data_IF_411354301250
#
_entry.id   IF_411354301250
#
_cell.length_a   1.000
_cell.length_b   1.000
_cell.length_c   1.000
_cell.angle_alpha   90.00
_cell.angle_beta   90.00
_cell.angle_gamma   90.00
#
_symmetry.space_group_name_H-M   'P 1'
#
loop_
_entity.id
_entity.type
_entity.pdbx_description
1 polymer ?
#
# COMPACT_ATOMS: atom_id res chain seq x y z
N UNK A 1 -41.15 33.24 0.78
CA UNK A 1 -40.84 32.73 -0.50
C UNK A 1 -39.49 32.61 -1.10
N UNK A 2 -39.13 33.63 -0.89
CA UNK A 2 -37.26 34.53 -0.95
C UNK A 2 -36.68 33.72 -0.08
N UNK A 3 -36.92 33.42 1.16
CA UNK A 3 -36.00 32.90 1.81
C UNK A 3 -35.25 31.39 1.57
N UNK A 4 -36.39 30.75 1.35
CA UNK A 4 -36.46 29.01 0.91
C UNK A 4 -35.35 28.78 -0.17
N UNK A 5 -35.76 29.93 -0.96
CA UNK A 5 -34.43 29.61 -2.43
C UNK A 5 -33.58 30.13 -2.29
N UNK A 6 -32.94 30.89 -1.12
CA UNK A 6 -31.68 31.21 -1.01
C UNK A 6 -30.88 30.15 -0.23
N UNK A 7 -32.14 29.34 0.74
CA UNK A 7 -31.14 28.46 1.26
C UNK A 7 -30.96 27.27 0.36
N UNK A 8 -31.78 27.34 -0.27
CA UNK A 8 -31.60 25.85 -1.60
C UNK A 8 -30.82 26.21 -2.27
N UNK A 9 -30.33 27.36 -3.13
CA UNK A 9 -29.09 27.91 -3.42
C UNK A 9 -27.80 27.52 -2.87
N UNK A 10 -27.79 27.78 -1.19
CA UNK A 10 -26.15 27.82 -0.68
C UNK A 10 -26.44 26.16 -0.32
N UNK A 11 -27.09 25.46 -0.22
CA UNK A 11 -26.87 23.92 -0.53
C UNK A 11 -26.48 23.56 -1.35
N UNK A 12 -26.66 24.36 -2.69
CA UNK A 12 -26.25 23.92 -4.18
C UNK A 12 -25.00 23.91 -3.84
N UNK A 13 -24.65 24.87 -3.98
CA UNK A 13 -23.41 25.84 -3.80
C UNK A 13 -22.14 24.63 -2.97
N UNK A 14 -22.88 24.51 -1.90
CA UNK A 14 -21.62 23.32 -0.85
C UNK A 14 -21.50 22.16 -1.37
N UNK A 15 -22.41 21.84 -2.45
CA UNK A 15 -22.51 20.19 -3.23
C UNK A 15 -21.38 20.42 -4.20
N UNK A 16 -21.18 21.86 -4.79
CA UNK A 16 -20.24 21.72 -5.67
C UNK A 16 -19.04 22.18 -5.59
N UNK A 17 -18.47 22.39 -3.88
CA UNK A 17 -17.11 22.43 -3.86
C UNK A 17 -16.44 21.37 -3.14
N UNK A 18 -17.35 20.00 -3.27
CA UNK A 18 -16.57 18.86 -2.88
C UNK A 18 -16.55 18.43 -4.09
N UNK A 19 -16.88 18.73 -5.32
CA UNK A 19 -16.23 18.20 -6.76
C UNK A 19 -15.38 18.89 -7.25
N UNK A 20 -14.48 19.84 -7.09
CA UNK A 20 -13.48 20.84 -6.79
C UNK A 20 -12.41 20.40 -6.57
N UNK A 21 -12.25 19.56 -5.17
CA UNK A 21 -11.44 18.90 -4.41
C UNK A 21 -11.39 17.44 -4.72
N UNK A 22 -11.88 16.75 -5.64
CA UNK A 22 -11.08 15.16 -6.00
C UNK A 22 -10.02 15.56 -6.45
N UNK A 23 -9.17 15.33 -5.57
CA UNK A 23 -7.84 15.32 -6.35
C UNK A 23 -7.85 13.68 -6.94
N UNK A 24 -7.36 13.75 -8.64
CA UNK A 24 -7.37 12.55 -9.57
C UNK A 24 -6.90 11.85 -9.21
N UNK A 25 -7.29 11.07 -8.20
CA UNK A 25 -6.78 9.83 -7.81
C UNK A 25 -6.61 8.51 -9.13
N UNK A 26 -6.97 8.30 -10.12
CA UNK A 26 -6.78 7.76 -11.17
C UNK A 26 -5.37 8.98 -12.12
N UNK A 27 -5.11 9.87 -12.51
CA UNK A 27 -4.26 10.22 -12.65
C UNK A 27 -3.09 10.34 -11.86
N UNK A 28 -3.08 10.43 -10.21
CA UNK A 28 -1.97 10.04 -9.38
C UNK A 28 -1.62 8.76 -9.57
N UNK A 29 -2.51 7.80 -9.43
CA UNK A 29 -1.93 6.33 -9.67
C UNK A 29 -1.16 5.80 -11.26
N UNK A 30 -1.78 6.73 -11.79
CA UNK A 30 -1.20 6.82 -13.81
C UNK A 30 0.16 7.08 -12.95
N UNK A 31 0.44 8.51 -12.69
CA UNK A 31 1.82 8.87 -12.92
C UNK A 31 2.49 7.85 -11.96
N UNK A 32 2.18 7.65 -10.46
CA UNK A 32 2.99 6.68 -9.63
C UNK A 32 3.86 5.45 -10.61
N UNK A 33 2.40 4.88 -11.38
CA UNK A 33 2.66 3.64 -12.01
C UNK A 33 4.25 4.05 -13.29
N UNK A 34 3.89 5.53 -13.76
CA UNK A 34 4.94 5.75 -14.72
C UNK A 34 6.52 6.00 -14.18
N UNK A 35 5.90 6.98 -12.62
CA UNK A 35 7.48 6.80 -12.39
C UNK A 35 8.28 5.45 -11.87
N UNK A 36 7.60 4.23 -11.50
CA UNK A 36 7.81 3.40 -11.01
C UNK A 36 8.18 2.42 -12.22
N UNK A 37 8.23 2.86 -13.71
CA UNK A 37 8.16 2.33 -14.61
C UNK A 37 9.62 3.05 -15.22
N UNK A 38 10.15 3.98 -14.62
CA UNK A 38 10.92 4.87 -15.09
C UNK A 38 12.23 4.22 -14.44
N UNK A 39 12.18 3.39 -13.06
CA UNK A 39 12.80 3.10 -11.87
C UNK A 39 13.10 1.86 -12.91
N UNK A 40 11.99 0.82 -12.95
CA UNK A 40 12.86 -0.31 -13.75
C UNK A 40 13.36 -0.48 -14.92
N UNK A 41 13.72 0.83 -15.54
CA UNK A 41 14.16 1.10 -16.30
C UNK A 41 15.73 1.94 -15.93
N UNK A 42 16.16 2.53 -14.72
CA UNK A 42 17.60 2.67 -14.49
C UNK A 42 17.20 4.70 -14.98
N UNK A 43 15.90 5.37 -15.23
CA UNK A 43 16.12 6.44 -15.43
C UNK A 43 15.34 7.34 -14.42
N UNK A 44 16.24 7.13 -13.13
CA UNK A 44 15.82 8.23 -11.95
C UNK A 44 15.38 9.61 -12.58
N UNK A 45 15.76 10.37 -13.08
CA UNK A 45 15.46 11.68 -13.47
C UNK A 45 14.07 11.75 -14.31
N UNK A 46 13.80 10.84 -15.24
CA UNK A 46 11.95 10.70 -15.82
C UNK A 46 11.45 10.53 -14.38
N UNK A 47 12.23 9.39 -13.42
CA UNK A 47 11.06 9.25 -12.53
C UNK A 47 10.67 10.05 -11.79
N UNK A 48 11.79 11.03 -11.08
CA UNK A 48 11.23 12.13 -10.37
C UNK A 48 10.24 13.16 -10.84
N UNK A 49 10.57 13.21 -12.20
CA UNK A 49 9.35 14.03 -12.81
C UNK A 49 8.01 13.70 -12.81
N UNK A 50 8.03 12.31 -12.98
CA UNK A 50 6.32 12.01 -12.68
C UNK A 50 6.44 11.92 -11.41
N UNK A 51 7.23 11.62 -10.46
CA UNK A 51 6.72 12.20 -9.15
C UNK A 51 6.16 13.41 -8.52
N UNK A 52 7.45 14.51 -9.22
CA UNK A 52 6.90 15.34 -8.74
C UNK A 52 5.41 15.80 -10.02
N UNK A 53 5.22 15.08 -10.81
CA UNK A 53 3.31 15.78 -11.15
C UNK A 53 2.12 15.24 -10.25
N UNK A 54 2.75 13.69 -10.15
CA UNK A 54 1.93 13.19 -8.98
C UNK A 54 1.57 14.12 -7.64
N UNK A 55 2.68 14.40 -6.86
CA UNK A 55 2.41 14.86 -6.20
C UNK A 55 1.49 16.73 -5.95
N UNK A 56 1.72 16.94 -6.99
CA UNK A 56 0.85 18.12 -7.17
C UNK A 56 -0.84 17.66 -7.24
N UNK A 57 -0.84 16.41 -7.26
CA UNK A 57 -2.17 16.03 -7.73
C UNK A 57 -3.17 15.70 -6.24
N UNK A 58 -1.69 14.89 -5.72
CA UNK A 58 -2.05 14.45 -4.17
C UNK A 58 -0.91 14.32 -3.13
N UNK A 59 -1.18 14.18 -1.64
CA UNK A 59 0.15 14.35 -0.79
C UNK A 59 1.04 13.26 -0.76
N UNK A 60 0.88 12.42 -1.63
CA UNK A 60 1.49 10.93 -1.79
C UNK A 60 1.31 9.92 -0.29
N UNK A 61 0.96 8.89 -0.90
CA UNK A 61 1.38 7.66 0.18
C UNK A 61 2.83 7.70 0.46
N UNK A 62 3.38 6.86 1.83
CA UNK A 62 4.29 7.26 1.97
C UNK A 62 4.95 6.11 1.87
N UNK A 63 5.21 5.10 0.82
CA UNK A 63 5.65 4.33 0.25
C UNK A 63 5.83 5.08 -1.61
N UNK A 64 5.44 5.84 -1.50
CA UNK A 64 5.37 6.70 -2.98
C UNK A 64 6.72 7.75 -2.59
N UNK A 65 6.15 8.50 -1.54
CA UNK A 65 7.10 9.24 -1.34
C UNK A 65 8.80 8.67 -0.64
N UNK A 66 8.79 7.14 0.01
CA UNK A 66 10.26 6.36 -0.05
C UNK A 66 10.69 6.56 -1.39
N UNK A 67 10.02 6.18 -2.42
CA UNK A 67 10.55 5.69 -3.84
C UNK A 67 10.98 7.29 -4.41
N UNK A 68 9.70 8.20 -4.37
CA UNK A 68 10.41 9.26 -4.96
C UNK A 68 11.65 9.81 -3.97
N UNK A 69 11.94 9.93 -2.91
CA UNK A 69 13.31 10.21 -2.15
C UNK A 69 14.20 9.57 -2.32
N UNK A 70 14.12 7.99 -2.96
CA UNK A 70 15.39 7.15 -2.98
C UNK A 70 16.01 7.56 -4.81
N UNK A 71 14.32 7.80 -5.69
CA UNK A 71 15.14 8.16 -6.79
C UNK A 71 15.87 9.64 -7.00
N UNK A 72 14.87 10.85 -6.42
CA UNK A 72 15.87 12.01 -6.50
C UNK A 72 17.12 12.09 -5.65
N UNK A 73 17.37 11.16 -4.49
CA UNK A 73 18.67 10.71 -4.29
C UNK A 73 19.68 10.16 -5.62
N UNK A 74 18.85 9.48 -6.16
CA UNK A 74 20.21 8.98 -7.47
C UNK A 74 20.55 9.74 -8.48
N UNK A 75 19.53 10.18 -8.60
CA UNK A 75 19.60 11.67 -9.55
C UNK A 75 20.30 13.00 -9.21
N UNK A 76 20.43 13.46 -8.04
CA UNK A 76 20.55 14.66 -7.43
C UNK A 76 19.91 15.30 -7.70
N UNK A 77 18.42 15.25 -7.61
CA UNK A 77 17.29 15.99 -7.48
C UNK A 77 16.93 16.50 -6.13
N UNK A 78 17.49 17.92 -5.72
CA UNK A 78 17.60 17.68 -4.24
C UNK A 78 16.04 18.70 -3.79
N UNK A 79 15.41 19.13 -4.97
CA UNK A 79 14.29 20.29 -4.37
C UNK A 79 13.03 19.14 -4.27
N UNK A 80 12.72 17.75 -5.02
CA UNK A 80 11.63 16.50 -4.61
C UNK A 80 12.81 15.63 -3.53
N UNK A 81 13.92 15.70 -3.19
CA UNK A 81 14.58 15.14 -2.48
C UNK A 81 14.13 15.95 -0.50
N UNK A 82 13.94 17.02 -0.88
CA UNK A 82 13.63 17.81 0.31
C UNK A 82 11.91 17.69 0.46
N UNK A 83 11.32 17.84 -0.81
CA UNK A 83 9.71 18.02 -1.05
C UNK A 83 9.66 16.30 -0.32
N UNK A 84 9.89 15.26 -0.60
CA UNK A 84 9.46 13.58 -0.22
C UNK A 84 9.74 13.53 1.39
N UNK A 85 11.37 14.30 1.73
CA UNK A 85 11.53 13.92 2.96
C UNK A 85 10.89 14.48 4.00
N UNK A 86 10.30 16.18 4.03
CA UNK A 86 9.33 16.87 4.52
C UNK A 86 8.03 15.76 4.92
N UNK A 87 7.35 15.45 3.54
CA UNK A 87 6.20 14.79 3.70
C UNK A 87 6.39 13.77 3.98
N UNK A 88 7.35 12.88 4.19
CA UNK A 88 7.63 11.71 5.11
C UNK A 88 7.68 11.76 6.63
N UNK A 89 7.94 13.24 6.70
CA UNK A 89 7.92 13.71 8.42
C UNK A 89 6.89 13.67 8.28
N UNK A 90 5.58 14.94 7.26
CA UNK A 90 4.64 15.20 7.63
C UNK A 90 3.41 13.84 8.57
N UNK A 91 4.12 12.85 8.25
CA UNK A 91 3.57 11.27 8.30
C UNK A 91 3.90 10.64 9.19
N UNK A 92 4.81 11.09 9.92
CA UNK A 92 5.39 10.32 11.55
C UNK A 92 7.04 9.84 10.80
N UNK A 93 7.30 9.90 10.05
CA UNK A 93 8.88 9.27 9.82
C UNK A 93 10.09 10.39 10.43
N UNK A 94 10.22 9.44 11.57
CA UNK A 94 11.47 10.18 12.09
C UNK A 94 13.06 9.95 11.33
N UNK A 95 13.85 10.97 11.77
CA UNK A 95 15.19 11.43 11.26
C UNK A 95 15.64 9.94 11.13
N UNK A 96 16.06 8.89 11.38
CA UNK A 96 16.20 7.68 12.38
C UNK A 96 16.04 6.83 10.28
N UNK A 97 15.27 7.30 9.99
CA UNK A 97 14.69 6.76 8.56
C UNK A 97 15.46 7.22 7.58
N UNK A 98 16.52 8.01 8.21
CA UNK A 98 17.21 8.97 6.79
C UNK A 98 18.53 8.40 7.28
N UNK A 99 18.73 7.91 8.15
CA UNK A 99 19.99 7.97 8.62
C UNK A 99 20.70 6.38 8.33
N UNK A 100 19.49 6.03 7.44
CA UNK A 100 20.36 4.29 6.81
C UNK A 100 21.70 4.52 6.29
N UNK A 101 22.00 3.23 6.14
CA UNK A 101 23.76 3.26 5.73
C UNK A 101 23.38 3.57 4.51
N UNK A 102 22.32 3.19 3.33
CA UNK A 102 22.43 3.32 1.93
C UNK A 102 22.53 4.85 1.69
N UNK A 103 22.11 5.91 2.75
CA UNK A 103 22.38 7.49 2.76
C UNK A 103 23.61 8.39 2.69
N UNK A 104 24.54 7.43 3.13
CA UNK A 104 25.79 7.64 4.02
C UNK A 104 26.34 9.37 3.31
N UNK A 105 26.22 9.50 1.92
CA UNK A 105 26.99 10.36 1.19
C UNK A 105 25.64 11.33 1.59
N UNK A 106 24.57 11.27 1.57
CA UNK A 106 23.34 12.65 1.37
C UNK A 106 23.84 13.35 3.00
N UNK A 107 24.27 12.31 4.52
CA UNK A 107 24.74 12.39 5.76
C UNK A 107 25.39 13.98 5.91
N UNK A 108 26.36 14.07 5.15
CA UNK A 108 27.87 14.89 4.94
C UNK A 108 27.49 15.90 3.91
N UNK A 109 26.13 16.11 3.38
CA UNK A 109 26.00 16.77 2.39
C UNK A 109 25.54 18.32 2.80
N UNK A 110 25.73 19.18 2.88
CA UNK A 110 25.59 20.99 2.94
C UNK A 110 23.85 21.19 2.75
N UNK A 111 23.36 20.73 1.67
CA UNK A 111 22.00 20.63 1.51
C UNK A 111 20.85 19.74 2.61
N UNK A 112 21.63 18.93 3.12
CA UNK A 112 20.89 17.70 3.80
C UNK A 112 21.13 18.13 5.12
N UNK A 113 22.32 18.90 5.86
CA UNK A 113 22.80 19.63 6.89
C UNK A 113 21.48 20.94 6.79
N UNK A 114 21.37 21.36 6.00
CA UNK A 114 20.54 22.59 5.82
C UNK A 114 19.10 22.57 5.95
N UNK A 115 18.48 21.02 5.53
CA UNK A 115 17.52 20.56 5.33
C UNK A 115 16.87 20.10 6.76
N UNK A 116 17.91 19.69 7.85
CA UNK A 116 18.02 18.79 8.90
C UNK A 116 17.40 20.45 9.96
N UNK A 117 18.49 21.73 9.89
CA UNK A 117 18.28 22.51 11.07
C UNK A 117 17.41 23.73 10.43
N UNK A 118 16.49 23.47 9.25
CA UNK A 118 15.11 24.49 8.67
C UNK A 118 14.03 23.53 8.57
N UNK A 119 13.70 22.60 7.77
CA UNK A 119 12.58 22.03 7.09
C UNK A 119 12.24 21.16 7.81
N UNK A 120 13.00 20.23 7.92
CA UNK A 120 12.85 19.29 9.09
C UNK A 120 12.09 19.85 10.57
N UNK A 121 12.03 20.40 11.43
CA UNK A 121 11.47 20.76 12.52
C UNK A 121 10.40 21.77 12.08
N UNK A 122 9.88 22.16 10.71
CA UNK A 122 8.53 22.31 10.50
C UNK A 122 7.71 21.30 10.10
N UNK A 123 8.23 20.15 9.22
CA UNK A 123 7.39 18.96 9.71
C UNK A 123 6.87 18.37 10.23
N UNK A 124 8.39 18.48 11.13
CA UNK A 124 8.09 17.49 12.50
C UNK A 124 6.67 18.20 13.36
N UNK A 125 6.75 19.16 13.44
CA UNK A 125 5.42 20.32 13.93
C UNK A 125 4.35 20.29 13.37
N UNK A 126 4.38 20.30 11.77
CA UNK A 126 3.22 19.68 11.12
C UNK A 126 2.97 18.27 11.36
N UNK A 127 3.46 17.15 11.43
CA UNK A 127 3.02 16.09 12.23
C UNK A 127 2.34 16.29 13.27
N UNK A 128 2.79 17.04 14.21
CA UNK A 128 2.13 16.90 15.45
C UNK A 128 0.90 17.78 15.46
N UNK A 129 0.65 18.40 14.53
CA UNK A 129 -0.50 19.36 14.73
C UNK A 129 -1.51 18.91 13.67
N UNK A 130 -1.51 17.98 12.28
CA UNK A 130 -2.31 16.91 11.95
C UNK A 130 -2.96 15.97 11.61
N UNK A 131 -1.62 15.17 12.81
CA UNK A 131 -2.13 13.78 13.23
C UNK A 131 -3.19 13.98 14.46
N UNK A 132 -4.22 12.71 14.25
CA UNK A 132 -5.15 12.66 14.98
C UNK A 132 -4.73 11.62 16.36
N UNK A 133 -4.00 12.23 16.95
CA UNK A 133 -3.01 11.34 17.85
C UNK A 133 -3.74 9.97 19.29
N UNK A 134 -5.32 10.66 19.23
CA UNK A 134 -6.40 9.87 19.83
C UNK A 134 -6.57 9.08 19.07
N UNK A 135 -7.18 9.01 18.22
CA UNK A 135 -7.59 7.55 17.01
C UNK A 135 -5.94 6.84 16.68
N UNK A 136 -5.18 7.47 16.49
CA UNK A 136 -4.30 6.16 16.38
C UNK A 136 -4.08 5.51 17.58
N UNK A 137 -3.78 6.16 18.76
CA UNK A 137 -3.61 5.56 19.76
C UNK A 137 -5.20 4.70 20.15
N UNK A 138 -6.19 4.64 19.79
CA UNK A 138 -7.11 4.04 19.92
C UNK A 138 -7.26 2.67 19.34
N UNK A 139 -6.75 2.86 17.55
CA UNK A 139 -6.37 1.52 16.99
C UNK A 139 -5.36 0.74 17.72
N UNK A 140 -4.43 1.32 17.87
CA UNK A 140 -3.37 0.44 18.77
C UNK A 140 -3.59 -0.05 19.82
N UNK A 141 -4.25 0.43 20.67
CA UNK A 141 -4.91 -0.55 21.72
C UNK A 141 -5.81 -1.19 21.72
N UNK A 142 -6.89 -0.72 20.45
CA UNK A 142 -7.86 -2.42 20.28
C UNK A 142 -7.28 -3.12 19.60
N UNK A 143 -5.76 -2.67 18.77
CA UNK A 143 -4.70 -4.15 18.48
C UNK A 143 -4.38 -4.82 19.42
N UNK A 144 -3.65 -4.13 20.12
CA UNK A 144 -3.64 -4.98 21.77
C UNK A 144 -4.24 -5.95 22.02
N UNK A 145 -5.39 -5.28 22.39
CA UNK A 145 -6.78 -6.31 23.10
C UNK A 145 -7.17 -7.17 22.15
N UNK A 146 -7.20 -7.55 20.43
CA UNK A 146 -7.64 -8.16 19.88
C UNK A 146 -6.36 -8.60 19.85
N UNK A 147 -4.86 -9.04 19.52
CA UNK A 147 -4.11 -9.58 19.68
C UNK A 147 -3.65 -10.26 21.20
N UNK A 148 -3.90 -10.01 22.26
CA UNK A 148 -3.61 -10.65 23.42
C UNK A 148 -4.31 -12.16 23.44
N UNK A 149 -5.65 -12.14 23.34
CA UNK A 149 -6.24 -13.48 23.14
C UNK A 149 -5.61 -14.70 22.37
N UNK A 150 -5.15 -14.64 21.40
CA UNK A 150 -4.70 -14.87 20.19
C UNK A 150 -3.42 -15.37 20.80
N UNK A 151 -2.49 -15.04 21.67
CA UNK A 151 -1.51 -15.76 22.17
C UNK A 151 -1.33 -17.46 22.65
N UNK A 152 -0.48 -18.12 22.26
CA UNK A 152 -0.89 -19.51 22.64
C UNK A 152 -1.10 -20.15 23.88
N UNK A 153 -1.32 -20.38 24.64
CA UNK A 153 -2.00 -21.16 25.72
C UNK A 153 -2.99 -20.54 26.48
N UNK A 154 -3.54 -19.11 25.56
CA UNK A 154 -4.94 -18.55 26.66
C UNK A 154 -5.98 -19.22 25.65
N UNK A 155 -7.01 -19.73 26.39
CA UNK A 155 -8.62 -20.57 26.19
C UNK A 155 -9.31 -18.83 26.25
N UNK A 156 -9.24 -17.94 25.59
CA UNK A 156 -10.03 -16.98 25.97
C UNK A 156 -11.36 -17.05 24.59
N UNK A 157 -12.17 -16.74 24.49
CA UNK A 157 -13.36 -16.60 23.78
C UNK A 157 -13.68 -15.63 22.59
N UNK A 158 -12.78 -16.29 21.36
CA UNK A 158 -12.29 -15.48 20.59
C UNK A 158 -13.62 -14.55 19.91
N UNK A 159 -14.49 -14.95 19.61
CA UNK A 159 -16.02 -14.80 19.15
C UNK A 159 -16.60 -13.44 20.08
N UNK A 160 -16.28 -13.33 21.30
CA UNK A 160 -16.86 -12.10 21.66
C UNK A 160 -15.41 -10.82 21.78
N UNK A 161 -14.01 -11.38 21.74
CA UNK A 161 -13.44 -10.62 21.63
C UNK A 161 -13.32 -9.89 19.93
N UNK A 162 -13.61 -10.91 18.80
CA UNK A 162 -13.95 -10.48 17.19
C UNK A 162 -15.46 -9.87 17.25
N UNK A 163 -15.98 -9.51 18.27
CA UNK A 163 -17.56 -8.52 18.14
C UNK A 163 -17.47 -7.17 18.70
N UNK A 164 -16.48 -7.33 19.73
CA UNK A 164 -16.32 -6.15 20.65
C UNK A 164 -15.24 -5.53 19.44
N UNK A 165 -14.22 -6.03 18.54
CA UNK A 165 -13.11 -5.63 17.49
C UNK A 165 -13.99 -4.85 16.98
N UNK A 166 -14.88 -5.67 16.25
CA UNK A 166 -15.70 -5.09 15.05
C UNK A 166 -16.24 -4.33 15.16
N UNK A 167 -17.33 -3.67 16.40
CA UNK A 167 -18.09 -2.49 16.70
C UNK A 167 -17.34 -1.51 17.30
N UNK A 168 -16.00 -2.04 18.07
CA UNK A 168 -15.08 -0.78 18.13
C UNK A 168 -14.70 -0.18 16.45
N UNK A 169 -14.28 -0.98 15.68
CA UNK A 169 -13.81 -0.49 14.41
C UNK A 169 -15.03 0.31 13.55
N UNK A 170 -16.34 0.00 13.94
CA UNK A 170 -17.37 0.94 12.68
C UNK A 170 -17.31 1.83 13.25
N UNK A 171 -17.31 1.84 15.11
CA UNK A 171 -17.47 3.43 15.46
C UNK A 171 -16.12 4.87 15.31
N UNK A 172 -15.20 3.47 15.27
CA UNK A 172 -14.40 4.62 14.75
C UNK A 172 -14.21 5.36 13.27
N UNK A 173 -15.12 4.29 12.32
CA UNK A 173 -14.80 4.80 11.26
C UNK A 173 -16.36 5.63 11.72
N UNK A 174 -17.36 5.80 12.00
CA UNK A 174 -18.15 6.99 12.15
C UNK A 174 -17.53 8.31 12.61
N UNK A 175 -17.11 7.80 14.34
CA UNK A 175 -16.69 8.88 14.66
C UNK A 175 -15.54 9.94 13.66
N UNK A 176 -14.36 9.51 13.21
CA UNK A 176 -13.52 9.80 12.99
C UNK A 176 -13.42 9.30 11.53
N UNK A 177 -13.58 8.90 10.59
CA UNK A 177 -13.51 8.67 9.12
C UNK A 177 -12.54 7.24 8.59
N UNK A 178 -12.04 7.04 7.82
CA UNK A 178 -10.99 6.17 7.56
C UNK A 178 -9.82 6.57 7.96
N UNK A 179 -8.87 5.47 8.49
CA UNK A 179 -7.66 6.45 9.33
C UNK A 179 -6.72 6.00 7.54
N UNK A 180 -6.59 7.21 7.27
CA UNK A 180 -5.81 7.29 6.21
C UNK A 180 -4.15 7.58 6.72
N UNK A 181 -3.00 7.91 6.55
CA UNK A 181 -1.98 8.25 6.59
C UNK A 181 -1.57 9.58 6.75
N UNK A 182 -2.84 10.29 6.06
CA UNK A 182 -2.78 11.72 6.49
C UNK A 182 -3.28 12.49 8.10
N UNK A 183 -4.24 11.35 8.36
CA UNK A 183 -5.36 11.27 9.48
C UNK A 183 -4.34 10.50 10.95
N UNK A 184 -3.86 9.26 10.77
CA UNK A 184 -3.34 8.87 11.72
C UNK A 184 -1.50 8.52 11.57
N UNK A 185 -1.32 9.17 10.25
CA UNK A 185 0.22 8.77 10.51
C UNK A 185 0.27 7.59 9.87
N UNK A 186 2.13 6.89 9.70
CA UNK A 186 1.97 6.01 9.67
C UNK A 186 2.91 5.16 10.81
N UNK A 187 3.16 3.77 10.65
CA UNK A 187 3.47 2.58 11.43
C UNK A 187 5.12 2.27 10.94
N UNK A 188 5.97 2.52 11.83
CA UNK A 188 7.06 1.75 11.88
C UNK A 188 7.49 0.58 12.70
N UNK A 189 8.46 0.21 12.13
CA UNK A 189 9.44 -1.23 12.53
C UNK A 189 10.67 -0.68 13.11
N UNK A 190 11.58 -0.48 14.30
CA UNK A 190 12.79 -0.20 14.32
C UNK A 190 12.97 0.93 13.75
N UNK A 191 12.16 1.83 13.56
CA UNK A 191 12.29 3.02 13.49
C UNK A 191 12.83 3.70 11.77
N UNK A 192 12.97 2.72 11.19
CA UNK A 192 13.35 3.00 9.34
C UNK A 192 13.26 1.95 8.68
N UNK A 193 12.03 0.88 8.75
CA UNK A 193 10.86 0.67 8.12
C UNK A 193 9.53 0.58 8.19
N UNK A 194 9.28 1.46 7.25
CA UNK A 194 7.42 1.75 7.23
C UNK A 194 6.74 0.48 7.14
N UNK A 195 5.97 -0.32 8.08
CA UNK A 195 4.98 -1.12 8.19
C UNK A 195 4.21 -1.01 6.73
N UNK A 196 4.31 -2.39 6.42
CA UNK A 196 3.28 -3.00 4.98
C UNK A 196 1.72 -2.87 5.59
N UNK A 197 1.61 -3.12 6.78
CA UNK A 197 0.20 -3.37 7.28
C UNK A 197 -0.23 -1.99 8.43
N UNK A 198 -0.92 -1.46 8.43
CA UNK A 198 -1.36 -0.61 10.06
C UNK A 198 -1.89 -1.42 10.92
N UNK A 199 -2.46 -1.25 12.50
CA UNK A 199 -3.36 -1.74 13.21
C UNK A 199 -4.31 -1.63 12.57
N UNK A 200 -4.85 -0.67 11.81
CA UNK A 200 -6.59 -0.57 11.67
C UNK A 200 -6.72 -2.11 10.32
N UNK A 201 -5.67 -2.10 9.48
CA UNK A 201 -5.64 -3.23 8.35
C UNK A 201 -5.85 -4.51 8.94
N UNK A 202 -4.89 -4.84 10.15
CA UNK A 202 -4.99 -5.80 10.34
C UNK A 202 -6.00 -6.42 11.51
N UNK A 203 -6.37 -5.32 12.07
CA UNK A 203 -7.84 -5.76 12.41
C UNK A 203 -9.04 -5.99 11.68
N UNK A 204 -8.87 -5.44 10.61
CA UNK A 204 -9.72 -5.58 9.47
C UNK A 204 -9.56 -6.92 9.09
N UNK A 205 -8.35 -7.28 8.83
CA UNK A 205 -7.59 -8.50 8.30
C UNK A 205 -8.82 -9.50 9.41
N UNK A 206 -8.17 -9.85 10.70
CA UNK A 206 -9.10 -10.33 11.48
C UNK A 206 -10.75 -11.03 11.08
N UNK A 207 -11.55 -9.46 11.29
CA UNK A 207 -12.68 -9.59 10.71
C UNK A 207 -13.42 -9.99 9.35
N UNK A 208 -12.40 -10.33 8.86
CA UNK A 208 -12.39 -10.74 7.27
C UNK A 208 -12.77 -12.56 7.78
N UNK A 209 -11.69 -12.66 8.31
CA UNK A 209 -11.55 -14.12 8.92
C UNK A 209 -12.35 -14.98 9.77
N UNK A 210 -13.16 -13.90 10.39
CA UNK A 210 -14.38 -14.51 11.87
C UNK A 210 -15.65 -14.14 10.58
N UNK A 211 -15.54 -14.13 9.44
CA UNK A 211 -16.91 -14.33 8.57
C UNK A 211 -17.65 -12.66 9.20
N UNK A 212 -17.21 -11.60 9.57
CA UNK A 212 -17.63 -10.75 9.34
C UNK A 212 -16.79 -9.40 8.74
N UNK A 213 -16.23 -9.30 7.66
CA UNK A 213 -15.78 -8.77 7.08
C UNK A 213 -16.53 -7.94 5.99
N UNK A 214 -17.33 -8.05 6.04
CA UNK A 214 -18.22 -8.13 4.36
C UNK A 214 -18.65 -6.42 4.59
N UNK A 215 -18.89 -6.12 6.30
CA UNK A 215 -19.16 -5.12 6.67
C UNK A 215 -18.34 -3.53 5.82
N UNK A 216 -16.68 -4.15 5.88
CA UNK A 216 -15.77 -3.28 5.33
C UNK A 216 -15.32 -3.20 4.05
N UNK A 217 -16.13 -3.65 3.30
CA UNK A 217 -15.59 -3.64 1.61
C UNK A 217 -15.93 -2.68 0.97
N UNK A 218 -17.48 -2.12 1.44
CA UNK A 218 -17.55 -0.65 0.85
C UNK A 218 -16.62 0.36 1.07
N UNK A 219 -16.36 -0.12 2.24
CA UNK A 219 -15.46 1.04 3.01
C UNK A 219 -14.26 0.96 2.34
N UNK A 220 -13.63 -0.09 2.21
CA UNK A 220 -12.23 0.29 1.73
C UNK A 220 -12.33 0.61 0.25
N UNK A 221 -13.21 0.11 -0.43
CA UNK A 221 -13.43 0.77 -1.61
C UNK A 221 -13.88 1.99 -1.98
N UNK A 222 -14.39 2.16 -1.00
CA UNK A 222 -14.47 3.80 -0.96
C UNK A 222 -13.32 4.64 -0.63
N UNK A 223 -12.69 4.40 0.37
CA UNK A 223 -11.03 4.85 0.66
C UNK A 223 -10.08 4.65 -0.19
N UNK A 224 -10.20 3.72 -1.31
CA UNK A 224 -9.79 3.89 -2.48
C UNK A 224 -10.02 4.82 -3.79
N UNK A 225 -11.30 5.42 -3.99
CA UNK A 225 -12.03 6.05 -4.24
C UNK A 225 -11.76 7.44 -4.01
N UNK A 226 -11.56 7.75 -2.62
CA UNK A 226 -11.53 8.98 -2.30
C UNK A 226 -9.62 9.24 -2.36
N UNK A 227 -8.84 8.11 -2.32
CA UNK A 227 -7.27 8.55 -2.86
C UNK A 227 -6.80 8.33 -0.75
N UNK A 228 -7.63 8.01 0.28
CA UNK A 228 -7.13 7.34 0.89
C UNK A 228 -6.49 6.10 1.48
N UNK A 229 -6.44 4.97 0.83
CA UNK A 229 -5.83 3.69 0.76
C UNK A 229 -5.74 3.59 -0.83
N UNK A 230 -4.37 2.97 -0.72
CA UNK A 230 -3.96 2.18 -1.93
C UNK A 230 -4.39 1.46 -2.62
N UNK A 231 -4.56 1.50 -3.71
CA UNK A 231 -5.33 0.45 -4.27
C UNK A 231 -5.10 -1.10 -4.40
N UNK A 232 -3.58 -1.31 -3.96
CA UNK A 232 -3.06 -2.64 -3.86
C UNK A 232 -3.53 -3.26 -2.34
N UNK A 233 -3.76 -2.16 -1.66
CA UNK A 233 -3.95 -3.07 -0.48
C UNK A 233 -5.53 -3.73 -0.09
N UNK A 234 -6.62 -2.98 -1.34
CA UNK A 234 -7.72 -3.88 -0.87
C UNK A 234 -7.40 -5.00 -1.65
N UNK A 235 -6.76 -5.02 -3.00
CA UNK A 235 -6.75 -6.70 -3.56
C UNK A 235 -5.98 -7.67 -2.28
N UNK A 236 -5.46 -7.38 -1.05
CA UNK A 236 -5.25 -8.28 -0.26
C UNK A 236 -6.17 -9.16 0.35
N UNK A 237 -7.29 -8.47 0.64
CA UNK A 237 -8.46 -8.70 1.19
C UNK A 237 -9.04 -9.46 0.33
N UNK A 238 -9.52 -9.39 -0.88
CA UNK A 238 -9.82 -10.38 -2.20
C UNK A 238 -9.72 -11.75 -1.78
N UNK A 239 -8.32 -12.02 -1.53
CA UNK A 239 -7.84 -13.32 -1.29
C UNK A 239 -8.91 -14.51 -0.32
N UNK A 240 -9.18 -13.32 0.90
CA UNK A 240 -10.05 -13.69 1.76
C UNK A 240 -11.46 -14.05 2.26
N UNK A 241 -12.35 -13.39 0.82
CA UNK A 241 -13.59 -12.89 0.61
C UNK A 241 -13.96 -13.68 -0.32
N UNK A 242 -13.48 -14.11 -1.16
CA UNK A 242 -13.60 -14.76 -2.74
C UNK A 242 -14.72 -13.73 -3.57
N UNK A 243 -14.47 -12.76 -3.08
CA UNK A 243 -15.02 -11.88 -3.90
C UNK A 243 -14.51 -11.37 -4.97
N UNK A 244 -14.93 -11.37 -6.12
CA UNK A 244 -14.04 -11.77 -7.58
C UNK A 244 -14.44 -10.32 -7.77
N UNK A 245 -14.85 -9.49 -7.37
CA UNK A 245 -15.04 -8.11 -7.61
C UNK A 245 -13.90 -7.27 -7.61
N UNK A 246 -13.06 -7.45 -6.37
CA UNK A 246 -11.95 -7.38 -6.09
C UNK A 246 -10.42 -7.94 -6.51
N UNK A 247 -10.87 -9.16 -6.92
CA UNK A 247 -10.07 -9.97 -7.32
C UNK A 247 -9.08 -9.46 -8.53
N UNK A 248 -7.76 -9.41 -8.32
CA UNK A 248 -6.84 -8.97 -8.90
C UNK A 248 -5.56 -9.14 -9.56
N UNK A 249 -5.54 -10.56 -9.45
CA UNK A 249 -4.65 -11.53 -10.04
C UNK A 249 -5.39 -13.03 -10.69
N UNK A 250 -4.60 -13.64 -11.34
CA UNK A 250 -5.37 -14.71 -12.17
C UNK A 250 -5.26 -16.06 -11.41
N UNK A 251 -4.38 -16.40 -10.54
CA UNK A 251 -4.71 -17.75 -9.08
C UNK A 251 -5.05 -17.07 -8.01
N UNK A 252 -5.74 -17.76 -7.35
CA UNK A 252 -6.90 -17.65 -6.57
C UNK A 252 -7.44 -15.86 -6.36
N UNK A 253 -7.93 -15.62 -5.26
CA UNK A 253 -8.87 -14.34 -4.89
C UNK A 253 -7.28 -12.91 -4.76
N UNK A 254 -6.06 -13.45 -4.99
CA UNK A 254 -5.30 -12.43 -4.93
C UNK A 254 -4.54 -11.66 -6.36
N UNK A 255 -3.43 -10.70 -6.04
CA UNK A 255 -2.97 -10.40 -7.21
C UNK A 255 -1.75 -10.82 -7.23
N UNK A 256 -1.83 -12.29 -7.28
CA UNK A 256 -0.74 -13.52 -7.61
C UNK A 256 -0.33 -13.74 -9.18
N UNK A 257 0.92 -12.94 -9.32
CA UNK A 257 1.56 -13.82 -10.10
C UNK A 257 2.95 -14.76 -9.55
N UNK A 258 2.49 -15.87 -9.73
CA UNK A 258 3.43 -16.62 -8.88
C UNK A 258 5.02 -16.83 -10.22
N UNK A 259 5.79 -16.38 -9.37
CA UNK A 259 7.23 -15.98 -10.74
C UNK A 259 8.42 -16.88 -9.32
N UNK A 260 9.01 -17.84 -10.19
CA UNK A 260 9.94 -17.88 -9.65
C UNK A 260 11.18 -17.36 -10.55
N UNK A 261 12.78 -17.15 -10.23
CA UNK A 261 13.78 -16.38 -10.20
C UNK A 261 13.93 -16.70 -11.99
N UNK A 262 14.09 -16.10 -12.78
CA UNK A 262 14.57 -16.13 -13.65
C UNK A 262 13.20 -16.45 -14.75
N UNK A 263 12.00 -17.48 -14.25
CA UNK A 263 10.84 -18.01 -14.82
C UNK A 263 9.52 -17.79 -14.61
N UNK A 264 8.62 -17.34 -15.01
CA UNK A 264 7.36 -16.62 -14.87
C UNK A 264 6.56 -18.22 -15.20
N UNK A 265 6.53 -18.67 -13.29
CA UNK A 265 5.91 -20.76 -12.83
C UNK A 265 4.03 -20.78 -14.02
N UNK A 266 3.78 -19.95 -14.20
CA UNK A 266 1.94 -19.32 -14.50
C UNK A 266 2.01 -18.23 -15.25
N UNK A 267 1.04 -18.49 -16.65
CA UNK A 267 0.93 -17.27 -17.04
C UNK A 267 -0.41 -17.33 -17.31
N UNK A 268 -1.79 -16.24 -16.88
CA UNK A 268 -3.22 -16.46 -17.18
C UNK A 268 -3.35 -16.79 -18.48
N UNK A 269 -4.65 -17.45 -18.38
CA UNK A 269 -5.40 -17.08 -20.38
C UNK A 269 -5.50 -16.03 -20.27
N UNK A 270 -5.02 -16.09 -22.27
CA UNK A 270 -5.68 -14.32 -22.22
C UNK A 270 -7.10 -13.81 -21.84
N UNK A 271 -7.95 -14.86 -21.85
CA UNK A 271 -8.94 -14.12 -21.40
C UNK A 271 -9.49 -13.80 -19.94
N UNK A 272 -8.67 -14.82 -19.03
CA UNK A 272 -8.53 -14.39 -17.74
C UNK A 272 -8.05 -13.16 -17.68
N UNK A 273 -6.73 -12.59 -18.72
CA UNK A 273 -6.31 -11.96 -18.45
C UNK A 273 -6.59 -10.60 -18.38
N UNK A 274 -7.61 -10.43 -19.34
CA UNK A 274 -8.60 -9.23 -20.01
C UNK A 274 -9.79 -8.68 -18.89
N UNK A 275 -10.47 -10.00 -18.38
CA UNK A 275 -10.84 -9.67 -17.31
C UNK A 275 -10.07 -8.91 -15.71
N UNK A 276 -9.50 -9.79 -15.43
CA UNK A 276 -8.43 -9.37 -14.59
C UNK A 276 -7.83 -7.58 -14.78
N UNK A 277 -6.97 -7.86 -15.96
CA UNK A 277 -6.69 -6.06 -16.31
C UNK A 277 -8.05 -5.11 -15.91
N UNK A 278 -8.96 -5.42 -16.54
CA UNK A 278 -10.30 -4.73 -16.52
C UNK A 278 -10.74 -4.14 -15.13
N UNK A 279 -10.62 -5.05 -14.52
CA UNK A 279 -10.80 -4.84 -12.61
C UNK A 279 -9.69 -4.44 -12.16
N UNK A 280 -8.80 -4.76 -12.21
CA UNK A 280 -7.50 -3.78 -11.97
C UNK A 280 -7.39 -2.05 -12.40
N UNK A 281 -8.02 -2.03 -13.85
CA UNK A 281 -8.29 -0.19 -14.00
C UNK A 281 -9.77 -0.32 -13.13
N UNK A 282 -9.94 -0.61 -12.98
CA UNK A 282 -11.37 0.36 -12.22
C UNK A 282 -11.37 0.24 -10.94
N UNK A 283 -10.00 0.56 -10.25
CA UNK A 283 -9.39 0.53 -9.07
C UNK A 283 -7.73 0.68 -9.10
N UNK A 284 -7.88 1.92 -10.75
CA UNK A 284 -6.54 2.47 -10.64
C UNK A 284 -5.14 1.66 -10.58
N UNK A 285 -5.01 0.60 -10.54
CA UNK A 285 -4.00 -0.71 -10.73
C UNK A 285 -3.18 -0.67 -12.38
N UNK A 286 -2.21 -0.59 -12.50
CA UNK A 286 -1.63 -0.98 -13.99
C UNK A 286 -1.99 -2.49 -14.24
N UNK A 287 -2.11 -2.87 -15.50
CA UNK A 287 -2.07 -3.86 -16.16
C UNK A 287 -1.04 -5.10 -15.52
N UNK A 288 -1.22 -6.57 -15.04
CA UNK A 288 -0.75 -7.38 -15.31
C UNK A 288 0.83 -7.54 -15.73
N UNK A 289 0.80 -7.21 -16.55
CA UNK A 289 1.83 -6.97 -17.57
C UNK A 289 2.87 -6.26 -17.20
N UNK A 290 2.38 -5.23 -16.53
CA UNK A 290 3.40 -4.21 -15.90
C UNK A 290 3.98 -4.10 -14.97
N UNK A 291 2.99 -5.22 -13.66
CA UNK A 291 3.48 -5.41 -12.33
C UNK A 291 4.28 -6.87 -12.53
N UNK A 292 4.45 -7.47 -13.51
CA UNK A 292 5.20 -8.93 -13.87
C UNK A 292 6.67 -7.66 -14.31
N UNK A 293 7.14 -7.02 -15.06
CA UNK A 293 8.16 -6.40 -15.15
C UNK A 293 8.58 -5.59 -13.31
N UNK A 294 7.84 -5.14 -12.95
CA UNK A 294 8.41 -4.68 -11.38
C UNK A 294 9.12 -6.17 -10.73
N UNK A 295 7.86 -6.66 -10.65
CA UNK A 295 8.35 -8.27 -10.06
C UNK A 295 9.45 -8.30 -10.65
N UNK A 296 10.02 -8.72 -11.51
CA UNK A 296 11.12 -9.23 -12.46
C UNK A 296 12.28 -8.05 -12.14
N UNK A 297 12.39 -6.74 -12.21
CA UNK A 297 13.33 -5.61 -11.63
C UNK A 297 13.32 -5.90 -10.04
N UNK A 298 12.49 -5.97 -8.97
CA UNK A 298 12.20 -6.26 -7.71
C UNK A 298 13.55 -7.41 -7.39
N UNK A 299 13.50 -8.83 -7.94
CA UNK A 299 13.86 -10.32 -7.88
C UNK A 299 15.60 -10.39 -8.54
N UNK A 300 15.55 -9.51 -9.65
CA UNK A 300 16.51 -9.56 -10.45
C UNK A 300 17.62 -8.95 -10.21
N UNK A 301 17.28 -7.18 -9.76
CA UNK A 301 17.68 -5.92 -9.86
C UNK A 301 18.11 -5.24 -8.72
N UNK A 302 17.28 -4.83 -7.85
CA UNK A 302 17.03 -4.33 -6.96
C UNK A 302 15.47 -4.28 -6.55
N UNK A 303 16.06 -4.58 -5.00
CA UNK A 303 15.12 -4.59 -3.59
C UNK A 303 14.81 -3.22 -2.81
N UNK A 304 15.15 -2.13 -3.26
CA UNK A 304 15.46 -1.04 -3.00
C UNK A 304 14.32 0.06 -2.68
N UNK A 305 13.83 -0.25 -3.84
CA UNK A 305 12.67 -0.04 -4.09
C UNK A 305 11.15 -0.70 -3.77
N UNK A 306 10.27 0.18 -3.33
CA UNK A 306 8.90 -0.82 -2.75
C UNK A 306 8.13 -0.45 -3.84
N UNK A 307 8.31 -0.89 -4.50
CA UNK A 307 7.12 -0.93 -5.92
C UNK A 307 5.93 -1.08 -5.77
N UNK A 308 4.98 -1.20 -6.46
CA UNK A 308 3.36 -1.33 -6.46
C UNK A 308 3.26 -3.34 -6.70
N UNK A 309 4.20 -4.14 -6.31
CA UNK A 309 4.19 -5.40 -6.53
C UNK A 309 4.02 -6.40 -5.33
N UNK A 310 3.13 -5.72 -4.16
CA UNK A 310 2.59 -6.24 -2.74
C UNK A 310 1.80 -7.48 -2.81
N UNK A 311 1.75 -8.54 -2.01
CA UNK A 311 0.99 -9.40 -2.31
C UNK A 311 0.84 -10.49 -3.57
N UNK A 312 2.31 -10.24 -4.34
CA UNK A 312 2.81 -11.43 -5.69
C UNK A 312 3.43 -12.45 -4.77
N UNK A 313 2.98 -13.40 -4.82
CA UNK A 313 3.81 -14.76 -4.41
C UNK A 313 4.98 -15.06 -5.18
N UNK A 314 6.09 -14.44 -4.39
CA UNK A 314 7.07 -14.53 -5.20
C UNK A 314 8.12 -15.80 -4.84
N UNK A 315 7.93 -17.20 -4.79
CA UNK A 315 8.74 -18.53 -5.22
C UNK A 315 9.96 -18.28 -5.37
N UNK A 316 11.28 -18.05 -4.83
CA UNK A 316 12.51 -18.47 -5.08
C UNK A 316 13.02 -20.28 -5.12
N UNK A 317 11.59 -20.83 -4.49
CA UNK A 317 11.93 -22.05 -4.64
C UNK A 317 10.68 -22.77 -4.13
N UNK A 318 9.49 -23.42 -4.88
CA UNK A 318 8.45 -24.34 -4.63
C UNK A 318 8.86 -25.44 -3.80
N UNK A 319 8.47 -25.76 -2.50
CA UNK A 319 8.34 -27.45 -1.74
C UNK A 319 7.42 -27.98 -2.80
N UNK A 320 8.19 -29.57 -2.85
CA UNK A 320 7.02 -30.28 -3.62
C UNK A 320 5.58 -30.51 -3.32
N UNK A 321 5.38 -30.40 -2.02
CA UNK A 321 3.93 -29.98 -1.20
C UNK A 321 3.28 -28.96 -1.47
N UNK A 322 3.81 -27.95 -1.80
CA UNK A 322 3.00 -26.13 -2.20
C UNK A 322 3.35 -26.57 -3.54
N UNK A 323 4.40 -27.19 -4.49
CA UNK A 323 4.42 -27.44 -6.08
C UNK A 323 3.15 -28.33 -6.37
N UNK A 324 2.92 -29.31 -5.91
CA UNK A 324 1.88 -30.15 -5.96
C UNK A 324 0.65 -29.48 -6.29
N UNK A 325 0.12 -29.37 -4.22
CA UNK A 325 -1.44 -28.49 -4.25
C UNK A 325 -1.57 -27.64 -5.02
N UNK A 326 -0.43 -26.97 -5.53
CA UNK A 326 -0.24 -25.93 -6.66
C UNK A 326 -0.85 -26.34 -8.08
N UNK A 327 0.05 -27.21 -8.34
CA UNK A 327 0.03 -28.03 -9.76
C UNK A 327 -1.01 -28.51 -10.04
N UNK A 328 -1.94 -29.10 -9.10
CA UNK A 328 -3.36 -29.78 -8.96
C UNK A 328 -4.47 -28.68 -9.25
N UNK A 329 -4.48 -27.56 -8.31
CA UNK A 329 -5.31 -26.57 -8.82
C UNK A 329 -4.85 -26.19 -9.94
N UNK A 330 -4.10 -25.95 -10.65
CA UNK A 330 -3.51 -24.88 -12.01
C UNK A 330 -4.37 -26.30 -13.05
N UNK A 331 -3.87 -27.31 -12.48
CA UNK A 331 -4.82 -28.28 -13.54
C UNK A 331 -5.88 -28.39 -13.95
N UNK A 332 -7.18 -28.10 -12.64
CA UNK A 332 -8.34 -28.10 -12.64
C UNK A 332 -8.71 -27.04 -13.21
N UNK A 333 -7.64 -25.35 -13.20
CA UNK A 333 -8.22 -24.23 -13.23
C UNK A 333 -8.17 -23.55 -14.50
N UNK A 334 -7.67 -24.47 -15.75
CA UNK A 334 -7.34 -23.46 -17.40
C UNK A 334 -5.77 -23.08 -17.09
N UNK A 335 -4.77 -23.26 -16.37
CA UNK A 335 -3.57 -22.44 -16.56
C UNK A 335 -2.63 -23.15 -16.95
N UNK A 336 -2.07 -22.54 -18.15
CA UNK A 336 -0.34 -22.87 -18.92
C UNK A 336 0.50 -22.83 -17.82
N UNK A 337 1.09 -24.12 -17.51
CA UNK A 337 1.91 -24.41 -16.34
C UNK A 337 3.48 -24.62 -17.12
N UNK A 338 4.34 -23.63 -16.87
CA UNK A 338 5.79 -23.59 -18.29
C UNK A 338 6.88 -24.26 -17.41
N UNK A 339 7.13 -24.63 -15.95
CA UNK A 339 8.02 -25.80 -15.86
C UNK A 339 8.13 -25.85 -14.17
N UNK A 340 8.70 -27.25 -14.02
CA UNK A 340 9.25 -27.85 -12.89
C UNK A 340 10.26 -27.04 -11.92
N UNK A 341 10.55 -26.87 -10.83
CA UNK A 341 11.73 -26.50 -10.77
C UNK A 341 12.38 -27.46 -9.62
N UNK A 342 13.37 -27.93 -9.37
CA UNK A 342 14.49 -28.67 -7.80
C UNK A 342 15.56 -27.69 -8.14
N UNK A 343 15.73 -27.91 -6.39
CA UNK A 343 17.29 -26.83 -5.83
C UNK A 343 17.03 -27.38 -4.87
N UNK A 344 18.87 -27.13 -4.25
CA UNK A 344 19.06 -27.46 -3.09
C UNK A 344 19.98 -26.90 -1.98
N UNK A 345 20.08 -25.42 -2.70
CA UNK A 345 20.48 -24.63 -1.76
C UNK A 345 19.58 -23.17 -1.48
N UNK A 346 19.26 -22.40 -0.27
CA UNK A 346 18.29 -20.76 -0.35
C UNK A 346 19.39 -19.89 -0.05
N UNK A 347 19.13 -18.91 -0.73
CA UNK A 347 19.04 -17.31 -0.54
C UNK A 347 18.05 -16.72 -0.11
N UNK A 348 18.54 -15.96 0.94
CA UNK A 348 17.41 -15.02 2.08
C UNK A 348 16.54 -16.08 2.48
N UNK A 349 16.26 -15.56 4.09
CA UNK A 349 15.26 -15.25 5.09
C UNK A 349 15.02 -14.23 5.30
N UNK A 350 14.06 -13.83 4.85
CA UNK A 350 13.29 -12.68 4.98
C UNK A 350 12.56 -12.55 6.39
N UNK A 351 13.11 -11.49 7.33
CA UNK A 351 12.59 -11.68 8.43
C UNK A 351 11.34 -10.68 7.91
N UNK A 352 9.97 -11.05 8.34
CA UNK A 352 8.86 -9.82 8.67
C UNK A 352 8.92 -9.55 9.81
#
# INVERSE_FOLDING_TARGET
>A
MYRIKILFFLLLINQFYDLIGQDNVEEYHMLINNAELKIVENKFEKSAIFYEKAFRIHNGFAIDLSNAFLAAYKCGNEELMKYAASKLIEKGTGINYFNQSRFANLKTSDFWIEFLNSECKISEKKYLESINFQYRSSLENLMKYDQEPRRPGLNLNLEVVNQIVHDSLLYFLETYGFPSEEKVGIWFSNDTFIKSISPFEFLVLHQFQSERGADFIQILKSAVQKGELKPIKLGFYAGILDDESINFGCLDNNQIVLYQINDLLYECSCKKMKVVNKRRKSFYLEPLEITLKKIKYYCEVSSEFRLNISYSHIYKEANDKVTNSTLEFLKKSNFKFKKKLKSSRSYFKGKY
#
